data_IF_183300225953
#
_entry.id   IF_183300225953
#
_cell.length_a   1.000
_cell.length_b   1.000
_cell.length_c   1.000
_cell.angle_alpha   90.00
_cell.angle_beta   90.00
_cell.angle_gamma   90.00
#
_symmetry.space_group_name_H-M   'P 1'
#
loop_
_entity.id
_entity.type
_entity.pdbx_description
1 polymer ?
#
# COMPACT_ATOMS: atom_id res chain seq x y z
N UNK A 1 -36.21 60.43 -4.54
CA UNK A 1 -35.46 59.06 -4.85
C UNK A 1 -34.88 58.99 -4.48
N UNK A 2 -34.74 57.45 -3.57
CA UNK A 2 -33.76 57.18 -2.70
C UNK A 2 -33.62 55.70 -3.25
N UNK A 3 -32.72 54.88 -3.98
CA UNK A 3 -31.97 54.08 -4.70
C UNK A 3 -31.44 53.16 -3.13
N UNK A 4 -32.33 51.95 -2.94
CA UNK A 4 -31.94 50.84 -1.76
C UNK A 4 -30.72 49.98 -3.08
N UNK A 5 -29.96 50.10 -2.88
CA UNK A 5 -29.02 48.88 -3.58
C UNK A 5 -29.05 47.90 -2.48
N UNK A 6 -29.30 46.72 -2.59
CA UNK A 6 -29.38 45.28 -1.94
C UNK A 6 -28.25 45.09 -2.43
N UNK A 7 -27.54 44.61 -1.34
CA UNK A 7 -25.96 44.00 -1.34
C UNK A 7 -26.40 42.85 -1.21
N UNK A 8 -26.56 41.35 -2.47
CA UNK A 8 -26.70 40.03 -2.19
C UNK A 8 -25.48 39.53 -2.17
N UNK A 9 -25.44 39.59 -0.17
CA UNK A 9 -24.45 38.72 -0.01
C UNK A 9 -24.11 37.25 -0.25
N UNK A 10 -23.19 36.93 -1.33
CA UNK A 10 -22.98 35.51 -2.10
C UNK A 10 -22.75 34.48 -0.78
N UNK A 11 -23.31 33.90 -0.31
CA UNK A 11 -23.33 32.46 0.66
C UNK A 11 -22.01 31.49 -0.69
N UNK A 12 -20.87 31.61 0.29
CA UNK A 12 -19.97 30.14 -0.35
C UNK A 12 -19.93 29.36 0.52
N UNK A 13 -20.86 28.64 -0.24
CA UNK A 13 -21.26 27.11 0.45
C UNK A 13 -19.89 26.19 0.06
N UNK A 14 -18.69 26.59 1.29
CA UNK A 14 -17.42 25.85 1.46
C UNK A 14 -18.05 23.98 1.22
N UNK A 15 -17.59 23.92 0.16
CA UNK A 15 -17.45 22.10 0.14
C UNK A 15 -16.38 21.45 0.91
N UNK A 16 -16.60 20.76 2.04
CA UNK A 16 -15.52 20.49 2.32
C UNK A 16 -15.06 19.26 2.12
N UNK A 17 -13.70 19.07 1.24
CA UNK A 17 -13.16 18.24 0.40
C UNK A 17 -13.45 16.79 1.50
N UNK A 18 -13.97 16.10 1.02
CA UNK A 18 -13.75 14.99 2.34
C UNK A 18 -12.78 14.39 1.86
N UNK A 19 -11.44 14.56 2.85
CA UNK A 19 -10.32 13.81 2.46
C UNK A 19 -10.43 12.22 1.65
N UNK A 20 -10.04 12.04 0.61
CA UNK A 20 -9.89 10.84 0.27
C UNK A 20 -9.18 9.99 1.42
N UNK A 21 -10.28 8.82 1.50
CA UNK A 21 -10.25 7.79 2.17
C UNK A 21 -9.34 6.94 1.20
N UNK A 22 -8.02 6.82 2.12
CA UNK A 22 -7.43 5.54 1.53
C UNK A 22 -8.05 3.90 1.87
N UNK A 23 -7.76 3.26 0.77
CA UNK A 23 -8.55 2.10 0.80
C UNK A 23 -7.29 0.71 0.33
N UNK A 24 -7.41 -0.41 1.38
CA UNK A 24 -6.73 -1.05 0.94
C UNK A 24 -6.93 -2.86 1.00
N UNK A 25 -6.47 -3.35 0.49
CA UNK A 25 -6.61 -4.67 0.72
C UNK A 25 -5.90 -5.32 1.48
N UNK A 26 -6.00 -5.69 2.75
CA UNK A 26 -5.95 -6.18 4.22
C UNK A 26 -5.89 -8.18 4.23
N UNK A 27 -4.82 -8.57 4.78
CA UNK A 27 -4.76 -9.88 5.23
C UNK A 27 -5.20 -9.75 6.50
N UNK A 28 -6.25 -10.76 7.54
CA UNK A 28 -6.63 -11.09 8.64
C UNK A 28 -6.20 -12.08 9.15
N UNK A 29 -5.48 -12.53 10.21
CA UNK A 29 -4.86 -13.61 10.59
C UNK A 29 -6.31 -14.33 10.87
N UNK A 30 -6.66 -16.02 11.75
CA UNK A 30 -7.89 -16.24 12.35
C UNK A 30 -8.05 -15.86 13.57
N UNK A 31 -7.66 -14.76 14.26
CA UNK A 31 -8.50 -13.74 15.46
C UNK A 31 -8.33 -12.66 14.86
N UNK A 32 -8.68 -12.65 13.58
CA UNK A 32 -8.79 -10.89 12.97
C UNK A 32 -7.93 -10.18 13.25
N UNK A 33 -6.02 -10.47 13.31
CA UNK A 33 -5.39 -9.66 13.80
C UNK A 33 -4.50 -8.98 12.34
N UNK A 34 -3.73 -8.19 12.22
CA UNK A 34 -2.96 -8.09 11.19
C UNK A 34 -2.07 -8.39 10.59
N UNK A 35 -1.93 -8.60 9.49
CA UNK A 35 -0.99 -9.62 8.82
C UNK A 35 -0.35 -8.75 8.01
N UNK A 36 -0.92 -7.90 7.01
CA UNK A 36 -0.44 -7.05 6.29
C UNK A 36 -1.20 -6.76 5.51
N UNK A 37 -0.83 -5.24 4.46
CA UNK A 37 -1.95 -4.16 3.94
C UNK A 37 -1.12 -4.38 2.49
N UNK A 38 -1.98 -3.90 1.51
CA UNK A 38 -1.49 -3.57 -0.14
C UNK A 38 -2.41 -2.35 -0.70
N UNK A 39 -2.16 -0.95 -0.22
CA UNK A 39 -3.27 -0.31 -0.63
C UNK A 39 -3.75 -0.18 -2.39
N UNK A 40 -4.96 0.20 -2.80
CA UNK A 40 -5.47 0.37 -3.91
C UNK A 40 -6.02 1.23 -4.32
N UNK A 41 -6.54 2.07 -5.84
CA UNK A 41 -5.74 3.02 -5.94
C UNK A 41 -7.38 3.75 -6.56
N UNK A 42 -7.78 4.85 -6.38
CA UNK A 42 -9.49 5.35 -6.66
C UNK A 42 -9.51 5.99 -7.99
N UNK A 43 -7.87 5.80 -8.67
CA UNK A 43 -7.76 6.82 -10.32
C UNK A 43 -6.66 5.52 -10.62
N UNK A 44 -6.86 5.86 -11.70
CA UNK A 44 -5.39 4.95 -12.68
C UNK A 44 -4.07 5.63 -12.64
N UNK A 45 -3.34 4.53 -12.16
CA UNK A 45 -1.58 4.61 -11.67
C UNK A 45 -1.03 3.63 -13.07
N UNK A 46 -0.15 4.66 -13.46
CA UNK A 46 1.12 3.44 -14.13
C UNK A 46 1.07 2.33 -13.27
N UNK A 47 1.32 0.92 -13.96
CA UNK A 47 1.78 -0.29 -13.51
C UNK A 47 0.89 -1.06 -12.81
N UNK A 48 -0.14 0.19 -12.52
CA UNK A 48 -1.58 -0.56 -11.84
C UNK A 48 -2.47 -1.24 -12.86
N UNK A 49 -3.48 -2.52 -13.05
CA UNK A 49 -4.48 -2.90 -13.67
C UNK A 49 -6.23 -2.70 -12.76
N UNK A 50 -7.00 -2.46 -13.63
CA UNK A 50 -8.29 -1.70 -13.15
C UNK A 50 -9.16 -3.19 -12.66
N UNK A 51 -9.71 -3.07 -11.72
CA UNK A 51 -10.02 -4.22 -10.82
C UNK A 51 -11.28 -4.34 -10.59
N UNK A 52 -12.37 -4.52 -10.62
CA UNK A 52 -13.55 -4.63 -9.96
C UNK A 52 -13.79 -5.16 -8.59
N UNK A 53 -13.53 -4.64 -6.86
CA UNK A 53 -13.44 -5.05 -6.17
C UNK A 53 -14.86 -4.76 -5.58
N UNK A 54 -15.81 -5.92 -5.51
CA UNK A 54 -16.95 -5.66 -4.69
C UNK A 54 -18.01 -4.58 -5.25
N UNK A 55 -18.04 -4.61 -6.45
CA UNK A 55 -18.23 -3.93 -7.70
C UNK A 55 -17.99 -2.54 -7.64
N UNK A 56 -17.09 -1.93 -7.11
CA UNK A 56 -16.35 -1.03 -7.47
C UNK A 56 -14.63 -1.16 -8.31
N UNK A 57 -14.57 -0.12 -9.15
CA UNK A 57 -13.59 -0.02 -9.36
C UNK A 57 -12.16 0.34 -8.84
N UNK A 58 -11.05 -0.56 -8.61
CA UNK A 58 -9.55 0.40 -8.43
C UNK A 58 -8.56 -0.19 -8.93
N UNK A 59 -7.48 0.49 -8.76
CA UNK A 59 -6.53 0.57 -9.66
C UNK A 59 -5.65 -0.53 -8.55
N UNK A 60 -5.24 -1.58 -9.27
CA UNK A 60 -4.86 -2.37 -7.98
C UNK A 60 -3.33 -2.90 -8.72
N UNK A 61 -2.19 -2.74 -8.12
CA UNK A 61 -0.67 -3.63 -8.44
C UNK A 61 -0.89 -5.36 -8.77
N UNK A 62 -0.62 -5.84 -10.16
CA UNK A 62 -0.04 -7.25 -10.20
C UNK A 62 0.33 -7.68 -9.44
N UNK A 63 1.65 -7.51 -8.73
CA UNK A 63 1.76 -7.97 -7.39
C UNK A 63 1.03 -8.55 -5.86
N UNK A 64 -0.03 -7.27 -5.75
CA UNK A 64 -0.97 -7.13 -4.79
C UNK A 64 -1.71 -8.29 -5.00
N UNK A 65 -2.56 -8.18 -5.98
CA UNK A 65 -3.57 -9.75 -6.37
C UNK A 65 -2.88 -10.92 -6.29
N UNK A 66 -1.00 -10.83 -6.70
CA UNK A 66 -0.55 -12.31 -6.33
C UNK A 66 -0.31 -12.60 -4.67
N UNK A 67 -0.36 -11.83 -4.31
CA UNK A 67 -0.20 -11.76 -2.55
C UNK A 67 -1.05 -12.13 -1.69
N UNK A 68 -2.47 -11.17 -2.74
CA UNK A 68 -3.76 -11.33 -2.36
C UNK A 68 -4.00 -13.21 -2.09
N UNK A 69 -3.62 -14.05 -3.13
CA UNK A 69 -4.26 -15.19 -3.28
C UNK A 69 -3.05 -15.83 -2.83
N UNK A 70 -1.78 -15.63 -2.22
CA UNK A 70 -0.87 -16.41 -1.33
C UNK A 70 -1.28 -16.15 -0.40
N UNK A 71 -2.15 -15.31 0.42
CA UNK A 71 -2.51 -15.41 1.98
C UNK A 71 -3.59 -16.24 1.60
N UNK A 72 -4.66 -16.18 1.10
CA UNK A 72 -6.02 -17.07 0.97
C UNK A 72 -5.62 -18.41 0.83
N UNK A 73 -4.37 -18.55 0.18
CA UNK A 73 -3.46 -20.41 0.22
C UNK A 73 -3.25 -20.55 1.48
N UNK A 74 -3.19 -19.30 2.57
CA UNK A 74 -2.25 -19.97 4.03
C UNK A 74 -3.59 -20.20 4.57
N UNK A 75 -4.41 -19.79 3.71
CA UNK A 75 -5.60 -19.86 5.37
C UNK A 75 -6.30 -18.42 5.45
N UNK A 76 -5.71 -17.31 5.65
CA UNK A 76 -5.94 -16.00 6.00
C UNK A 76 -7.23 -15.27 5.17
N UNK A 77 -7.37 -14.30 5.67
CA UNK A 77 -9.06 -13.43 5.29
C UNK A 77 -8.52 -12.44 4.76
N UNK A 78 -8.71 -11.79 3.26
CA UNK A 78 -8.49 -11.05 2.66
C UNK A 78 -9.66 -10.01 2.77
N UNK A 79 -9.98 -8.61 3.34
CA UNK A 79 -10.98 -7.61 3.48
C UNK A 79 -10.11 -6.70 2.57
N UNK A 80 -11.34 -5.61 1.80
CA UNK A 80 -11.28 -4.20 1.43
C UNK A 80 -11.47 -3.54 2.72
N UNK A 81 -10.90 -2.69 3.17
CA UNK A 81 -11.07 -1.56 3.95
C UNK A 81 -10.66 -0.56 3.81
N UNK A 82 -10.95 0.70 4.12
CA UNK A 82 -10.92 1.90 4.70
C UNK A 82 -10.38 2.60 5.74
N UNK A 83 -9.40 3.19 5.88
CA UNK A 83 -8.63 3.76 6.80
C UNK A 83 -9.38 5.49 7.04
N UNK A 84 -10.80 5.42 8.40
CA UNK A 84 -11.22 6.82 8.60
C UNK A 84 -10.90 7.83 9.35
N UNK A 85 -9.51 7.19 10.15
CA UNK A 85 -8.66 8.47 10.96
C UNK A 85 -8.92 7.87 12.45
N UNK A 86 -10.09 7.01 12.89
CA UNK A 86 -10.69 6.77 14.28
C UNK A 86 -10.75 5.11 13.90
N UNK A 87 -10.12 4.52 12.77
CA UNK A 87 -10.31 3.09 12.86
C UNK A 87 -10.74 2.71 11.31
N UNK A 88 -10.74 1.03 11.34
CA UNK A 88 -10.48 0.58 9.59
C UNK A 88 -12.21 0.16 9.81
N UNK A 89 -12.87 0.55 8.59
CA UNK A 89 -13.82 -0.12 8.01
C UNK A 89 -14.34 -0.90 6.95
N UNK A 90 -14.31 -2.36 7.13
CA UNK A 90 -14.57 -3.18 6.07
C UNK A 90 -15.59 -2.84 5.42
N UNK A 91 -14.82 -2.86 3.97
CA UNK A 91 -16.07 -2.40 2.52
C UNK A 91 -16.64 -3.95 2.33
N UNK A 92 -15.28 -4.58 2.46
CA UNK A 92 -15.97 -6.16 2.12
C UNK A 92 -14.94 -7.50 2.42
N UNK A 93 -15.84 -8.73 2.59
CA UNK A 93 -14.71 -9.80 3.24
C UNK A 93 -13.69 -10.48 2.28
N UNK A 94 -14.65 -10.76 0.61
CA UNK A 94 -14.13 -11.25 -0.61
C UNK A 94 -13.72 -10.58 -1.20
N UNK A 95 -12.63 -9.91 -1.58
CA UNK A 95 -12.68 -8.87 -2.32
C UNK A 95 -11.73 -9.34 -3.62
N UNK A 96 -11.58 -10.55 -3.96
CA UNK A 96 -10.28 -11.05 -4.72
C UNK A 96 -10.90 -12.61 -5.00
N UNK A 97 -12.08 -12.96 -4.82
CA UNK A 97 -12.45 -14.19 -5.13
C UNK A 97 -13.06 -14.56 -6.50
N UNK A 98 -13.40 -13.72 -7.15
CA UNK A 98 -13.19 -13.16 -8.90
C UNK A 98 -12.43 -13.18 -9.49
N UNK A 99 -11.16 -12.56 -8.81
CA UNK A 99 -9.91 -12.18 -9.43
C UNK A 99 -9.10 -13.54 -10.43
N UNK A 100 -8.05 -13.45 -11.10
CA UNK A 100 -7.14 -14.16 -11.44
C UNK A 100 -5.97 -13.60 -11.49
N UNK A 101 -4.86 -14.23 -11.69
CA UNK A 101 -3.68 -13.34 -12.00
C UNK A 101 -3.57 -13.32 -13.23
N UNK A 102 -4.28 -13.80 -13.81
CA UNK A 102 -3.83 -13.40 -15.77
C UNK A 102 -4.99 -12.11 -16.27
N UNK A 103 -5.59 -12.04 -14.94
CA UNK A 103 -6.54 -10.54 -14.90
C UNK A 103 -5.31 -9.43 -15.00
N UNK A 104 -4.60 -9.51 -14.20
CA UNK A 104 -3.44 -8.44 -14.29
C UNK A 104 -2.51 -9.03 -14.74
N UNK A 105 -2.20 -9.63 -15.86
CA UNK A 105 -1.24 -9.67 -16.64
C UNK A 105 -0.01 -11.01 -16.08
N UNK A 106 -0.46 -11.62 -15.42
CA UNK A 106 0.29 -12.49 -14.48
C UNK A 106 0.13 -14.05 -15.19
N UNK A 107 0.79 -14.48 -16.08
CA UNK A 107 0.73 -16.00 -16.04
C UNK A 107 1.61 -17.07 -16.36
N UNK A 108 2.55 -16.74 -14.55
CA UNK A 108 3.21 -17.55 -14.18
C UNK A 108 2.30 -18.28 -13.26
N UNK A 109 3.12 -19.15 -12.68
CA UNK A 109 2.01 -19.94 -11.52
C UNK A 109 2.31 -19.17 -10.27
N UNK A 110 1.36 -18.93 -8.98
CA UNK A 110 1.48 -18.20 -8.22
C UNK A 110 2.70 -18.39 -7.29
N UNK A 111 3.43 -19.78 -7.04
CA UNK A 111 4.48 -19.59 -6.72
C UNK A 111 5.91 -18.90 -6.77
N UNK A 112 5.34 -19.33 -8.32
CA UNK A 112 6.89 -18.98 -9.44
C UNK A 112 6.56 -17.27 -9.05
N UNK A 113 5.44 -16.64 -9.21
CA UNK A 113 5.32 -15.15 -9.06
C UNK A 113 5.90 -14.60 -7.79
N UNK A 114 5.66 -15.59 -6.71
CA UNK A 114 6.53 -15.43 -5.16
C UNK A 114 7.47 -15.58 -5.05
N UNK A 115 7.70 -16.08 -5.66
CA UNK A 115 9.77 -16.43 -5.70
C UNK A 115 10.38 -15.17 -6.56
N UNK A 116 9.87 -14.95 -7.57
CA UNK A 116 10.39 -13.33 -7.98
C UNK A 116 10.09 -12.55 -7.30
N UNK A 117 8.92 -12.48 -6.12
CA UNK A 117 8.59 -11.18 -5.71
C UNK A 117 8.58 -9.63 -6.24
N UNK A 118 8.22 -8.89 -5.60
CA UNK A 118 7.63 -7.61 -6.07
C UNK A 118 8.91 -6.92 -7.04
N UNK A 119 8.77 -6.79 -8.29
CA UNK A 119 9.82 -6.24 -9.46
C UNK A 119 9.72 -4.58 -8.69
N UNK A 120 9.14 -3.85 -8.16
CA UNK A 120 9.23 -2.49 -7.78
C UNK A 120 10.03 -2.46 -6.27
N UNK A 121 10.16 -3.39 -5.48
CA UNK A 121 11.19 -3.64 -4.48
C UNK A 121 12.58 -3.95 -5.04
N UNK A 122 12.58 -4.74 -6.56
CA UNK A 122 13.91 -4.96 -7.48
C UNK A 122 14.64 -3.29 -7.43
N UNK A 123 13.69 -2.21 -8.40
CA UNK A 123 14.32 -1.29 -8.13
C UNK A 123 14.88 -0.59 -7.47
N UNK A 124 13.90 -0.44 -6.16
CA UNK A 124 14.71 0.17 -5.08
C UNK A 124 15.91 -0.28 -4.50
N UNK A 125 15.79 -1.65 -4.38
CA UNK A 125 17.36 -2.18 -4.42
C UNK A 125 18.28 -1.73 -5.18
N UNK A 126 17.93 -1.40 -6.17
CA UNK A 126 19.27 -0.94 -7.36
C UNK A 126 19.06 0.86 -7.33
N UNK A 127 18.27 1.35 -6.63
CA UNK A 127 18.62 2.94 -6.15
C UNK A 127 19.51 2.77 -4.82
N UNK A 128 19.58 1.71 -4.25
CA UNK A 128 20.15 1.73 -2.81
C UNK A 128 21.27 1.26 -2.75
N UNK A 129 21.80 0.29 -3.83
CA UNK A 129 23.06 -0.35 -4.60
C UNK A 129 23.74 0.99 -5.15
N UNK A 130 23.20 1.91 -5.80
CA UNK A 130 23.90 2.79 -6.78
C UNK A 130 24.27 4.09 -5.83
N UNK A 131 23.35 4.43 -4.46
CA UNK A 131 23.43 5.31 -4.04
C UNK A 131 24.97 4.72 -2.85
N UNK A 132 24.49 3.31 -2.31
CA UNK A 132 26.09 2.90 -1.83
C UNK A 132 27.34 3.32 -2.14
N UNK A 133 27.45 2.58 -3.72
CA UNK A 133 28.65 3.04 -4.58
C UNK A 133 28.77 4.53 -4.41
N UNK A 134 27.97 5.71 -4.41
CA UNK A 134 28.41 7.22 -4.30
C UNK A 134 28.95 7.40 -3.05
N UNK A 135 28.40 6.89 -1.97
CA UNK A 135 28.64 7.48 -0.59
C UNK A 135 29.97 6.59 -0.26
N UNK A 136 30.23 5.25 -0.76
CA UNK A 136 31.59 4.58 -0.54
C UNK A 136 32.97 5.53 -1.62
N UNK A 137 32.49 6.34 -2.64
CA UNK A 137 33.62 6.96 -3.35
C UNK A 137 33.78 8.42 -2.61
N UNK A 138 32.93 8.46 -1.71
CA UNK A 138 33.48 9.94 -1.00
C UNK A 138 34.38 9.20 0.61
N UNK A 139 35.14 8.12 0.18
CA UNK A 139 35.88 6.99 1.28
C UNK A 139 35.45 6.98 2.72
N UNK A 140 34.00 6.43 2.61
CA UNK A 140 33.51 6.00 3.54
C UNK A 140 33.31 4.32 3.03
N UNK A 141 33.71 3.41 4.37
CA UNK A 141 33.90 2.36 4.17
C UNK A 141 32.81 1.53 4.22
N UNK A 142 32.51 0.26 3.44
CA UNK A 142 30.73 -0.42 3.26
C UNK A 142 30.11 -0.28 4.32
N UNK A 143 30.73 -0.87 5.78
CA UNK A 143 29.72 -0.67 7.30
C UNK A 143 29.67 1.12 7.53
N UNK A 144 30.52 1.74 7.09
CA UNK A 144 30.20 3.31 7.54
C UNK A 144 28.73 4.40 6.28
N UNK A 145 29.44 3.12 4.68
CA UNK A 145 28.26 3.78 4.03
C UNK A 145 26.47 3.09 4.35
N UNK A 146 26.90 1.85 5.21
CA UNK A 146 25.79 1.07 5.45
C UNK A 146 25.07 1.94 6.64
N UNK A 147 25.75 2.13 7.47
CA UNK A 147 24.81 2.98 8.59
C UNK A 147 24.55 4.80 8.29
N UNK A 148 25.12 5.22 7.42
CA UNK A 148 24.70 6.61 6.88
C UNK A 148 23.85 6.30 6.06
N UNK A 149 23.16 5.54 5.23
CA UNK A 149 22.16 4.76 4.18
C UNK A 149 21.10 4.32 5.39
N UNK A 150 21.70 3.91 6.56
CA UNK A 150 20.34 3.69 7.65
C UNK A 150 19.90 4.67 8.49
N UNK A 151 21.06 5.32 8.62
CA UNK A 151 20.66 6.61 9.52
C UNK A 151 19.75 7.72 8.76
N UNK A 152 20.20 7.70 7.56
CA UNK A 152 18.89 8.79 7.07
C UNK A 152 18.09 8.26 6.11
N UNK A 153 17.92 7.16 6.76
CA UNK A 153 16.54 6.82 6.13
C UNK A 153 16.02 5.75 7.43
N UNK A 154 15.00 6.40 8.27
CA UNK A 154 14.10 5.96 9.17
C UNK A 154 13.34 4.71 8.71
N UNK A 155 13.41 3.39 8.67
CA UNK A 155 12.36 2.57 7.92
C UNK A 155 11.28 2.60 8.99
N UNK A 156 10.52 3.29 8.31
CA UNK A 156 8.90 3.09 9.41
C UNK A 156 9.10 1.58 8.93
N UNK A 157 9.35 0.55 9.80
CA UNK A 157 9.41 -1.07 9.90
C UNK A 157 7.88 -0.70 10.05
N UNK A 158 7.32 -2.09 9.33
CA UNK A 158 5.90 -2.70 9.77
C UNK A 158 6.28 -2.74 11.38
N UNK A 159 4.42 -2.35 12.05
CA UNK A 159 5.20 -2.83 13.28
C UNK A 159 5.27 -4.14 14.03
N UNK A 160 5.32 -5.26 13.00
CA UNK A 160 5.73 -6.84 12.94
C UNK A 160 6.82 -6.92 13.46
N UNK A 161 7.51 -5.93 12.67
CA UNK A 161 9.30 -6.27 12.95
C UNK A 161 9.42 -5.49 13.99
N UNK A 162 9.17 -4.67 14.48
CA UNK A 162 8.96 -3.86 15.87
C UNK A 162 8.47 -4.77 16.81
N UNK A 163 7.90 -5.47 16.39
CA UNK A 163 7.32 -6.53 17.60
C UNK A 163 8.29 -7.52 17.93
N UNK A 164 8.30 -8.39 16.76
CA UNK A 164 9.45 -9.63 17.17
C UNK A 164 10.87 -8.85 17.36
N UNK A 165 10.71 -7.90 17.19
CA UNK A 165 12.38 -7.44 17.77
C UNK A 165 12.34 -7.16 19.88
N UNK A 166 10.78 -6.98 19.81
CA UNK A 166 10.78 -6.58 21.56
C UNK A 166 10.40 -8.22 22.13
N UNK A 167 10.11 -9.24 21.37
CA UNK A 167 9.79 -10.37 21.71
C UNK A 167 11.11 -10.85 22.42
N UNK A 168 12.04 -11.17 21.49
CA UNK A 168 13.57 -11.48 21.80
C UNK A 168 14.35 -10.83 23.14
N UNK A 169 13.82 -9.87 23.62
CA UNK A 169 14.10 -8.72 24.90
C UNK A 169 14.13 -9.02 25.91
N UNK A 170 12.85 -9.86 25.94
CA UNK A 170 12.24 -10.25 27.45
C UNK A 170 12.31 -12.04 27.52
#
# INVERSE_FOLDING_TARGET
MRYIASLFLGLSLSTSAFAASDVFLISRGLDDEFIGSHEVQKMPRAGYKELRLCGQSYWVRPYSVAWTKWEEQLGHKIRLEVNQGYGWVVLCTKPTNALNLKDVGIYASLEKTMELGDPDKELTNRFQAIRRTFVMRNGLTAEQAEAEITSNYEPKGSRLSQFLNNRDKN
#
